data_IF_181002504801
#
_entry.id   IF_181002504801
#
_cell.length_a   1.000
_cell.length_b   1.000
_cell.length_c   1.000
_cell.angle_alpha   90.00
_cell.angle_beta   90.00
_cell.angle_gamma   90.00
#
_symmetry.space_group_name_H-M   'P 1'
#
loop_
_entity.id
_entity.type
_entity.pdbx_description
1 polymer ?
#
# COMPACT_ATOMS: atom_id res chain seq x y z
N UNK A 1 5.33 25.51 14.95
CA UNK A 1 6.30 24.10 14.61
C UNK A 1 7.16 23.78 15.63
N UNK A 2 6.83 23.34 16.38
CA UNK A 2 7.52 23.08 18.08
C UNK A 2 9.08 22.63 17.34
N UNK A 3 8.92 21.31 16.30
CA UNK A 3 10.38 20.42 16.63
C UNK A 3 10.95 21.19 15.23
N UNK A 4 10.35 21.98 14.68
CA UNK A 4 11.32 22.96 13.66
C UNK A 4 11.94 23.84 14.66
N UNK A 5 11.44 24.30 15.23
CA UNK A 5 11.96 25.58 16.55
C UNK A 5 13.21 24.91 17.30
N UNK A 6 13.15 23.61 17.43
CA UNK A 6 14.02 22.78 18.13
C UNK A 6 15.05 21.98 17.22
N UNK A 7 14.96 21.52 16.30
CA UNK A 7 15.90 20.62 15.62
C UNK A 7 15.60 21.18 13.96
N UNK A 8 15.44 22.17 13.55
CA UNK A 8 15.32 23.06 12.32
C UNK A 8 14.96 22.50 11.55
N UNK A 9 14.88 23.36 9.90
CA UNK A 9 13.98 22.88 8.80
C UNK A 9 14.19 21.31 8.45
N UNK A 10 15.55 21.06 8.32
CA UNK A 10 16.05 19.90 7.40
C UNK A 10 15.36 18.28 8.47
N UNK A 11 15.16 18.88 9.76
CA UNK A 11 14.80 17.84 10.73
C UNK A 11 13.68 17.26 10.40
N UNK A 12 12.44 18.40 9.83
CA UNK A 12 11.21 18.15 9.71
C UNK A 12 11.15 17.41 8.30
N UNK A 13 11.70 18.06 6.88
CA UNK A 13 12.01 17.61 5.90
C UNK A 13 12.24 16.71 5.61
N UNK A 14 13.21 15.54 6.10
CA UNK A 14 13.83 14.90 6.67
C UNK A 14 12.40 13.79 7.16
N UNK A 15 12.19 14.15 8.08
CA UNK A 15 10.68 12.90 8.51
C UNK A 15 9.54 13.03 7.57
N UNK A 16 9.39 14.09 6.64
CA UNK A 16 8.10 14.35 5.77
C UNK A 16 8.04 13.90 4.60
N UNK A 17 9.18 13.50 4.09
CA UNK A 17 9.80 13.59 2.99
C UNK A 17 10.48 11.59 3.07
N UNK A 18 10.56 11.38 4.05
CA UNK A 18 11.38 9.67 4.60
C UNK A 18 12.34 9.61 3.78
N UNK A 19 13.51 10.71 4.05
CA UNK A 19 15.08 10.84 3.38
C UNK A 19 15.34 9.11 4.18
N UNK A 20 16.66 9.11 3.52
CA UNK A 20 16.94 7.97 4.24
C UNK A 20 17.79 8.27 5.71
N UNK A 21 18.11 7.52 6.23
CA UNK A 21 17.73 7.39 7.82
C UNK A 21 17.33 8.46 8.07
N UNK A 22 16.34 8.75 8.05
CA UNK A 22 15.27 9.73 9.04
C UNK A 22 14.62 9.52 10.00
N UNK A 23 15.04 8.02 10.77
CA UNK A 23 14.42 7.45 11.88
C UNK A 23 12.79 7.28 12.10
N UNK A 24 12.40 7.86 11.25
CA UNK A 24 10.87 7.33 11.58
C UNK A 24 10.66 5.81 10.75
N UNK A 25 9.75 5.08 11.91
CA UNK A 25 9.37 3.68 11.80
C UNK A 25 9.14 3.60 10.59
N UNK A 26 9.53 2.30 10.21
CA UNK A 26 9.14 1.52 8.76
C UNK A 26 8.04 1.22 8.89
N UNK A 27 7.39 0.02 10.59
CA UNK A 27 5.97 -0.32 10.19
C UNK A 27 5.16 1.02 10.19
N UNK A 28 5.21 2.01 10.89
CA UNK A 28 4.28 3.38 10.92
C UNK A 28 4.44 3.62 9.43
N UNK A 29 5.81 3.66 8.19
CA UNK A 29 5.42 4.26 6.87
C UNK A 29 4.31 3.47 5.91
N UNK A 30 4.43 2.10 6.41
CA UNK A 30 3.70 1.13 5.56
C UNK A 30 1.88 1.07 6.38
N UNK A 31 2.07 0.99 7.34
CA UNK A 31 0.58 1.38 7.80
C UNK A 31 -0.12 3.25 6.91
N UNK A 32 0.78 4.12 6.92
CA UNK A 32 0.14 5.51 6.83
C UNK A 32 0.28 5.40 4.94
N UNK A 33 0.79 4.39 4.63
CA UNK A 33 1.15 4.40 3.04
C UNK A 33 -0.55 4.80 2.40
N UNK A 34 -0.09 5.84 1.53
CA UNK A 34 -1.08 5.82 0.74
C UNK A 34 -1.41 4.65 -0.54
N UNK A 35 -0.59 3.70 -0.61
CA UNK A 35 -0.19 2.90 -1.59
C UNK A 35 -1.29 1.48 -1.48
N UNK A 36 -1.66 1.18 -2.73
CA UNK A 36 -2.77 0.53 -2.95
C UNK A 36 -2.30 -0.70 -2.34
N UNK A 37 -2.96 -1.39 -1.49
CA UNK A 37 -3.02 -2.82 -0.81
C UNK A 37 -2.79 -3.60 -1.90
N UNK A 38 -1.67 -4.76 -1.40
CA UNK A 38 -1.48 -5.79 -2.46
C UNK A 38 -3.22 -6.66 -2.63
N UNK A 39 -3.20 -7.78 -4.14
CA UNK A 39 -4.63 -8.31 -4.36
C UNK A 39 -5.03 -9.32 -3.14
N UNK A 40 -3.69 -10.07 -2.48
CA UNK A 40 -3.92 -10.67 -2.13
C UNK A 40 -4.89 -10.51 -0.46
N UNK A 41 -4.10 -9.46 0.38
CA UNK A 41 -4.50 -8.36 1.30
C UNK A 41 -6.26 -8.02 0.83
N UNK A 42 -6.51 -7.54 -0.42
CA UNK A 42 -7.86 -7.32 -1.04
C UNK A 42 -8.84 -8.71 -0.52
N UNK A 43 -8.08 -9.82 -1.08
CA UNK A 43 -9.03 -11.25 -1.52
C UNK A 43 -9.40 -11.71 0.30
N UNK A 44 -8.11 -11.51 1.10
CA UNK A 44 -8.46 -12.08 2.57
C UNK A 44 -9.43 -11.01 2.55
N UNK A 45 -9.40 -9.58 3.26
CA UNK A 45 -10.71 -9.27 3.62
C UNK A 45 -12.25 -9.60 3.04
N UNK A 46 -11.59 -9.17 2.01
CA UNK A 46 -13.26 -9.58 1.12
C UNK A 46 -13.89 -11.38 2.05
N UNK A 47 -13.04 -12.36 1.68
CA UNK A 47 -13.34 -13.38 2.44
C UNK A 47 -13.99 -13.62 4.28
N UNK A 48 -12.95 -12.34 5.06
CA UNK A 48 -13.20 -12.19 6.24
C UNK A 48 -14.56 -11.61 6.44
N UNK A 49 -14.84 -10.67 5.62
CA UNK A 49 -16.52 -9.98 5.47
C UNK A 49 -17.29 -11.02 5.21
N UNK A 50 -17.13 -11.38 4.04
CA UNK A 50 -18.53 -12.32 3.71
C UNK A 50 -18.54 -13.65 4.79
N UNK A 51 -17.61 -13.85 5.55
CA UNK A 51 -17.42 -14.56 6.68
C UNK A 51 -18.25 -14.12 8.19
N UNK A 52 -18.02 -12.98 8.18
CA UNK A 52 -18.35 -11.92 9.58
C UNK A 52 -19.86 -11.47 9.36
N UNK A 53 -20.30 -11.76 8.13
CA UNK A 53 -21.87 -11.48 7.29
C UNK A 53 -22.37 -12.68 6.81
N UNK A 54 -22.20 -13.76 7.13
CA UNK A 54 -23.03 -15.22 6.58
C UNK A 54 -23.25 -15.14 5.09
N UNK A 55 -22.26 -14.29 4.35
CA UNK A 55 -22.60 -14.43 3.16
C UNK A 55 -22.34 -15.40 2.18
N UNK A 56 -23.26 -16.14 1.84
CA UNK A 56 -22.26 -17.20 0.75
C UNK A 56 -22.09 -16.67 -0.68
N UNK A 57 -20.47 -16.38 -0.89
CA UNK A 57 -19.94 -16.08 -1.78
C UNK A 57 -18.83 -17.10 -2.29
N UNK A 58 -18.16 -17.13 -3.64
CA UNK A 58 -17.60 -17.30 -4.50
C UNK A 58 -16.39 -16.95 -4.82
N UNK A 59 -15.25 -17.00 -4.05
CA UNK A 59 -13.87 -15.71 -4.61
C UNK A 59 -13.65 -16.19 -5.70
N UNK A 60 -13.67 -16.99 -6.36
CA UNK A 60 -13.27 -18.12 -7.73
C UNK A 60 -12.50 -17.25 -8.47
N UNK A 61 -14.04 -15.83 -8.83
CA UNK A 61 -13.95 -15.21 -9.96
C UNK A 61 -13.14 -13.94 -9.79
N UNK A 62 -13.06 -13.02 -8.53
CA UNK A 62 -12.19 -12.37 -7.66
C UNK A 62 -10.58 -12.98 -7.74
N UNK A 63 -10.11 -13.73 -7.54
CA UNK A 63 -8.93 -14.83 -7.33
C UNK A 63 -8.29 -14.35 -8.59
N UNK A 64 -9.49 -14.80 -10.00
CA UNK A 64 -9.06 -14.82 -11.04
C UNK A 64 -8.69 -13.22 -12.09
N UNK A 65 -9.49 -12.56 -11.18
CA UNK A 65 -9.39 -10.38 -11.38
C UNK A 65 -8.06 -10.63 -10.98
N UNK A 66 -7.98 -10.44 -9.65
CA UNK A 66 -6.82 -10.25 -8.85
C UNK A 66 -5.48 -10.81 -9.57
N UNK A 67 -5.40 -11.65 -10.09
CA UNK A 67 -4.58 -12.44 -10.09
C UNK A 67 -4.09 -12.47 -11.86
N UNK A 68 -4.79 -12.11 -12.88
CA UNK A 68 -4.44 -11.56 -13.80
C UNK A 68 -3.42 -10.53 -13.86
N UNK A 69 -2.15 -11.21 -14.70
CA UNK A 69 -1.27 -10.52 -15.33
C UNK A 69 -1.98 -9.68 -16.48
N UNK A 70 -1.56 -7.91 -16.09
CA UNK A 70 -2.02 -7.22 -16.95
C UNK A 70 -1.38 -7.12 -18.05
N UNK A 71 -1.64 -6.92 -19.38
CA UNK A 71 -0.47 -7.00 -20.40
C UNK A 71 -0.17 -5.49 -20.56
N UNK A 72 1.20 -5.94 -20.30
CA UNK A 72 2.57 -4.94 -20.34
C UNK A 72 2.23 -4.33 -21.44
N UNK A 73 1.41 -3.28 -21.61
CA UNK A 73 1.31 -2.62 -23.13
C UNK A 73 2.81 -1.25 -23.17
N UNK A 74 3.78 -1.74 -22.25
CA UNK A 74 4.73 -1.05 -22.68
C UNK A 74 5.90 -1.77 -23.50
N UNK A 75 5.67 -3.00 -24.01
CA UNK A 75 6.55 -3.67 -24.75
C UNK A 75 5.82 -3.75 -25.86
N UNK A 76 5.40 -2.53 -26.28
CA UNK A 76 5.14 -2.34 -28.06
C UNK A 76 5.56 -1.18 -28.58
N UNK A 77 6.40 -0.83 -27.52
CA UNK A 77 7.21 0.04 -28.37
C UNK A 77 8.68 -0.59 -28.52
N UNK A 78 8.67 -1.29 -29.64
CA UNK A 78 9.94 -1.67 -29.81
C UNK A 78 11.01 -0.29 -30.32
N UNK A 79 12.04 -0.37 -29.66
CA UNK A 79 13.13 0.53 -30.46
C UNK A 79 13.65 0.36 -31.71
#
# INVERSE_FOLDING_TARGET
MLFAAKYGKEFLSAATELRPDCGVNRQLIELLSIRAPSPEKKLNLLKDIAVEHDLEWDPAASETEFFKKHEDLLVSIKL
#
